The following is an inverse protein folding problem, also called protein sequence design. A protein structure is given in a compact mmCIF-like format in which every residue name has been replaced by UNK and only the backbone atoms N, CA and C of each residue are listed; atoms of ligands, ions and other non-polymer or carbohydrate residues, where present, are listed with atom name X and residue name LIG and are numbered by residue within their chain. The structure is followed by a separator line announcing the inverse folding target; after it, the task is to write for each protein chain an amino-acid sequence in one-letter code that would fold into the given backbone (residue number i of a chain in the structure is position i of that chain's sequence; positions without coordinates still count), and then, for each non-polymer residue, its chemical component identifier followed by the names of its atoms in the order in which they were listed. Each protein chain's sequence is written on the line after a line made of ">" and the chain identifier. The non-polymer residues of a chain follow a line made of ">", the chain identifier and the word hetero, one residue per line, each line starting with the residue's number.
data_IF_953451040892
#
_entry.id   IF_953451040892
#
_cell.length_a   1.000
_cell.length_b   1.000
_cell.length_c   1.000
_cell.angle_alpha   90.00
_cell.angle_beta   90.00
_cell.angle_gamma   90.00
#
_symmetry.space_group_name_H-M   'P 1'
#
loop_
_entity.id
_entity.type
_entity.pdbx_description
1 polymer ?
#
# COMPACT_ATOMS: atom_id res chain seq x y z
N UNK A 1 -21.23 52.63 2.48
CA UNK A 1 -22.58 51.55 2.94
C UNK A 1 -21.46 50.19 1.00
N UNK A 2 -21.13 49.16 1.52
CA UNK A 2 -19.59 48.18 1.32
C UNK A 2 -18.89 48.57 2.15
N UNK A 3 -18.46 47.53 3.43
CA UNK A 3 -17.42 47.46 3.97
C UNK A 3 -17.97 45.66 4.18
N UNK A 4 -17.57 44.92 3.40
CA UNK A 4 -17.75 43.65 3.50
C UNK A 4 -16.83 42.78 4.58
N UNK A 5 -17.66 42.55 5.46
CA UNK A 5 -17.19 41.19 6.67
C UNK A 5 -16.80 40.39 5.95
N UNK A 6 -15.51 39.67 6.28
CA UNK A 6 -14.95 38.66 5.98
C UNK A 6 -15.37 37.63 6.94
N UNK A 7 -15.90 36.79 6.50
CA UNK A 7 -16.36 35.48 7.41
C UNK A 7 -15.36 34.81 7.46
N UNK A 8 -14.20 34.42 8.63
CA UNK A 8 -13.21 33.64 8.84
C UNK A 8 -13.63 31.80 8.32
N UNK A 9 -13.24 30.99 8.02
CA UNK A 9 -13.75 29.72 7.87
C UNK A 9 -13.77 29.28 9.64
N UNK A 10 -14.64 28.60 10.14
CA UNK A 10 -14.69 27.96 11.36
C UNK A 10 -13.41 26.98 11.00
N UNK A 11 -12.82 26.93 12.09
CA UNK A 11 -11.72 26.06 12.40
C UNK A 11 -12.10 24.98 13.03
N UNK A 12 -11.77 23.59 12.54
CA UNK A 12 -11.65 22.30 13.60
C UNK A 12 -9.95 22.25 13.82
N UNK A 13 -9.67 22.00 15.06
CA UNK A 13 -8.40 21.89 15.60
C UNK A 13 -8.61 20.06 16.12
N UNK A 14 -7.45 19.36 15.66
CA UNK A 14 -7.77 17.79 15.68
C UNK A 14 -6.25 18.18 16.96
N UNK A 15 -6.97 17.59 18.00
CA UNK A 15 -5.46 17.36 19.19
C UNK A 15 -5.80 15.68 19.27
N UNK A 16 -4.41 15.18 19.70
CA UNK A 16 -4.39 14.08 20.07
C UNK A 16 -4.97 13.76 21.28
N UNK A 17 -5.60 12.84 21.09
CA UNK A 17 -6.23 12.58 22.50
C UNK A 17 -5.16 11.86 23.92
N UNK A 18 -5.01 12.72 24.59
CA UNK A 18 -4.43 12.32 26.22
C UNK A 18 -5.08 12.09 27.09
N UNK A 19 -4.99 10.65 27.26
CA UNK A 19 -5.75 9.59 28.41
C UNK A 19 -6.13 8.67 27.78
N UNK A 20 -6.30 8.08 26.73
CA UNK A 20 -6.81 6.88 26.62
C UNK A 20 -5.86 5.80 25.88
N UNK A 21 -5.52 4.25 25.82
CA UNK A 21 -4.71 3.36 25.22
C UNK A 21 -5.04 3.16 24.02
N UNK A 22 -6.27 3.62 23.62
CA UNK A 22 -6.53 3.73 22.14
C UNK A 22 -5.89 4.86 21.12
N UNK A 23 -5.83 4.64 19.93
CA UNK A 23 -5.30 5.89 18.79
C UNK A 23 -6.36 6.67 18.72
N UNK A 24 -6.84 7.37 19.27
CA UNK A 24 -7.90 8.42 18.64
C UNK A 24 -7.30 10.02 18.76
N UNK A 25 -8.08 11.26 18.10
CA UNK A 25 -8.00 12.20 18.26
C UNK A 25 -9.42 12.76 18.47
N UNK A 26 -9.23 13.84 18.94
CA UNK A 26 -10.25 14.71 19.68
C UNK A 26 -10.26 15.88 18.26
N UNK A 27 -11.91 16.07 17.94
CA UNK A 27 -12.21 17.17 17.30
C UNK A 27 -12.75 17.80 17.86
N UNK A 28 -12.26 19.25 17.92
CA UNK A 28 -13.19 20.37 18.33
C UNK A 28 -13.57 21.75 17.31
N UNK A 29 -14.94 21.66 17.11
CA UNK A 29 -15.22 22.93 16.15
C UNK A 29 -15.28 24.15 17.01
N UNK A 30 -14.56 25.29 16.92
CA UNK A 30 -14.59 26.75 16.59
C UNK A 30 -14.70 27.13 16.15
N UNK A 31 -15.51 28.51 16.13
CA UNK A 31 -15.90 29.42 15.99
C UNK A 31 -15.36 30.65 16.20
N UNK A 32 -14.17 31.63 15.13
CA UNK A 32 -13.64 32.48 14.98
C UNK A 32 -14.53 33.83 15.03
N UNK A 33 -15.00 34.77 15.65
CA UNK A 33 -15.48 36.09 14.81
C UNK A 33 -14.18 36.96 15.06
N UNK A 34 -14.31 37.60 14.16
CA UNK A 34 -13.60 39.05 14.04
C UNK A 34 -14.29 40.01 14.24
N UNK A 35 -14.21 41.12 15.41
CA UNK A 35 -14.63 42.25 15.62
C UNK A 35 -14.25 43.64 14.61
N UNK A 36 -15.03 44.17 14.63
CA UNK A 36 -14.88 45.61 13.52
C UNK A 36 -12.92 45.76 13.88
N UNK A 37 -12.66 45.86 14.52
CA UNK A 37 -10.96 46.27 14.73
C UNK A 37 -9.97 45.02 14.64
N UNK A 38 -10.66 43.65 14.24
CA UNK A 38 -9.50 42.68 13.79
C UNK A 38 -8.60 42.31 15.03
N UNK A 39 -9.38 42.27 16.21
CA UNK A 39 -9.13 41.14 17.07
C UNK A 39 -9.22 40.13 17.05
N UNK A 40 -8.59 39.08 17.30
CA UNK A 40 -8.92 37.75 16.72
C UNK A 40 -9.70 36.90 18.61
N UNK A 41 -11.04 37.06 18.83
CA UNK A 41 -11.30 35.91 19.71
C UNK A 41 -11.69 34.76 19.28
N UNK A 42 -11.35 33.65 20.34
CA UNK A 42 -11.73 32.49 20.25
C UNK A 42 -12.61 31.99 21.00
N UNK A 43 -13.88 32.15 20.60
CA UNK A 43 -14.93 31.21 21.37
C UNK A 43 -15.15 30.17 21.76
N UNK A 44 -15.98 29.84 22.72
CA UNK A 44 -16.17 28.40 23.39
C UNK A 44 -16.43 27.16 22.05
N UNK A 45 -15.54 26.01 22.59
CA UNK A 45 -16.25 24.91 21.74
C UNK A 45 -17.60 24.93 21.44
N UNK A 46 -18.24 24.66 20.10
CA UNK A 46 -19.48 24.53 20.03
C UNK A 46 -19.83 22.77 20.39
N UNK A 47 -18.96 22.31 19.50
CA UNK A 47 -18.95 20.69 19.52
C UNK A 47 -17.38 20.42 19.76
N UNK A 48 -17.26 19.39 20.52
CA UNK A 48 -16.34 18.40 20.85
C UNK A 48 -16.55 16.74 20.73
N UNK A 49 -15.75 16.28 20.38
CA UNK A 49 -15.87 14.18 19.90
C UNK A 49 -14.42 13.89 19.87
N UNK A 50 -14.59 12.90 20.48
CA UNK A 50 -13.27 11.90 20.60
C UNK A 50 -13.74 10.77 19.59
N UNK A 51 -12.69 11.02 18.17
CA UNK A 51 -12.75 10.28 17.13
C UNK A 51 -12.16 8.86 17.60
N UNK A 52 -11.80 7.56 17.74
CA UNK A 52 -11.08 6.50 17.82
C UNK A 52 -10.92 6.33 16.72
N UNK A 53 -9.85 5.95 16.35
CA UNK A 53 -8.99 5.34 15.00
C UNK A 53 -9.18 3.51 15.42
N UNK A 54 -9.51 2.82 16.06
CA UNK A 54 -8.82 1.57 16.33
C UNK A 54 -10.02 0.45 16.35
N UNK A 55 -9.71 -0.81 16.45
CA UNK A 55 -10.19 -1.66 15.71
C UNK A 55 -11.62 -2.56 15.93
N UNK A 56 -12.68 -2.47 16.76
CA UNK A 56 -13.49 -3.37 17.04
C UNK A 56 -14.67 -2.62 16.86
N UNK A 57 -15.67 -3.03 16.46
CA UNK A 57 -17.30 -3.17 16.41
C UNK A 57 -17.47 -2.99 17.57
N UNK A 58 -18.59 -1.69 18.20
CA UNK A 58 -18.97 -1.43 19.41
C UNK A 58 -19.44 -2.64 20.61
N UNK A 59 -18.59 -3.01 21.48
CA UNK A 59 -18.45 -3.69 22.62
C UNK A 59 -20.18 -3.83 23.08
N UNK A 60 -20.03 -5.06 23.46
CA UNK A 60 -21.93 -5.30 23.53
C UNK A 60 -21.60 -4.91 25.04
N UNK A 61 -22.39 -3.58 25.42
CA UNK A 61 -22.34 -2.65 26.94
C UNK A 61 -22.23 -1.09 26.89
N UNK A 62 -22.11 -0.59 26.21
CA UNK A 62 -22.23 0.98 25.59
C UNK A 62 -23.46 0.77 24.76
N UNK A 63 -24.53 0.93 24.78
CA UNK A 63 -26.07 1.60 24.24
C UNK A 63 -26.00 2.61 23.20
N UNK A 64 -25.44 2.88 21.97
CA UNK A 64 -25.77 3.61 21.32
C UNK A 64 -26.72 4.32 21.02
N UNK A 65 -26.79 5.26 22.22
CA UNK A 65 -27.47 6.65 22.59
C UNK A 65 -26.74 7.17 23.55
N UNK A 66 -25.99 8.77 23.30
CA UNK A 66 -26.89 9.66 22.12
C UNK A 66 -25.72 10.55 22.48
N UNK A 67 -25.33 10.55 20.38
CA UNK A 67 -24.84 11.84 20.41
C UNK A 67 -25.85 12.18 19.76
N UNK A 68 -25.74 13.65 20.38
CA UNK A 68 -25.58 14.86 19.09
C UNK A 68 -25.16 14.59 17.79
N UNK A 69 -24.83 13.20 17.56
CA UNK A 69 -24.05 12.66 15.97
C UNK A 69 -24.95 13.22 14.55
N UNK A 70 -26.22 13.69 14.55
CA UNK A 70 -26.25 14.09 13.16
C UNK A 70 -25.81 15.77 13.57
N UNK A 71 -26.22 16.29 14.35
CA UNK A 71 -25.20 17.60 14.40
C UNK A 71 -23.69 17.97 13.70
N UNK A 72 -22.99 17.13 14.73
CA UNK A 72 -21.48 17.10 14.39
C UNK A 72 -21.07 16.41 13.47
N UNK A 73 -21.64 15.41 12.97
CA UNK A 73 -20.84 14.96 11.28
C UNK A 73 -21.83 16.23 10.28
N UNK A 74 -23.40 16.29 10.03
CA UNK A 74 -23.53 17.38 9.50
C UNK A 74 -23.14 18.69 9.38
N UNK A 75 -22.32 19.24 10.51
CA UNK A 75 -21.36 20.11 10.51
C UNK A 75 -20.05 19.91 10.21
N UNK A 76 -19.47 18.72 10.65
CA UNK A 76 -18.15 18.26 9.15
C UNK A 76 -18.34 18.02 8.38
N UNK A 77 -19.27 17.80 7.67
CA UNK A 77 -19.77 17.74 6.14
C UNK A 77 -19.75 18.77 5.62
N UNK A 78 -20.25 19.80 6.28
CA UNK A 78 -20.74 21.42 5.96
C UNK A 78 -19.46 21.64 5.87
N UNK A 79 -18.56 21.93 7.05
CA UNK A 79 -16.59 22.53 6.73
C UNK A 79 -16.33 21.78 5.30
N UNK A 80 -15.89 20.32 5.33
CA UNK A 80 -15.34 20.10 4.41
C UNK A 80 -16.19 20.08 2.57
N UNK A 81 -17.47 20.06 2.90
CA UNK A 81 -18.21 21.06 1.42
C UNK A 81 -17.81 22.04 1.09
N UNK A 82 -17.54 23.12 2.36
CA UNK A 82 -16.89 24.06 1.83
C UNK A 82 -15.64 25.20 2.00
N UNK A 83 -14.78 23.63 1.76
CA UNK A 83 -13.00 23.65 1.95
C UNK A 83 -13.04 23.71 0.81
N UNK A 84 -11.55 24.22 0.85
CA UNK A 84 -10.53 24.44 -0.88
C UNK A 84 -10.29 22.64 -1.13
N UNK A 85 -10.44 21.64 -0.03
CA UNK A 85 -10.28 20.65 -0.69
C UNK A 85 -11.39 20.60 -1.55
N UNK A 86 -12.61 20.51 -1.80
CA UNK A 86 -13.50 20.73 -3.05
C UNK A 86 -13.36 21.50 -3.72
N UNK A 87 -13.68 22.83 -3.16
CA UNK A 87 -13.78 23.91 -3.94
C UNK A 87 -12.06 24.62 -4.64
N UNK A 88 -11.38 23.88 -4.20
CA UNK A 88 -9.86 24.18 -4.73
C UNK A 88 -9.37 25.40 -4.06
N UNK A 89 -8.11 25.49 -4.22
CA UNK A 89 -7.38 26.98 -4.25
C UNK A 89 -7.45 27.96 -5.58
N UNK A 90 -7.91 29.29 -5.41
CA UNK A 90 -7.88 29.99 -6.38
C UNK A 90 -6.24 30.50 -6.67
N UNK A 91 -5.45 30.15 -5.53
CA UNK A 91 -4.23 30.99 -5.58
C UNK A 91 -2.72 30.01 -5.10
N UNK A 92 -1.66 30.07 -5.73
CA UNK A 92 -0.81 29.39 -5.45
C UNK A 92 0.45 29.84 -4.27
N UNK A 93 -0.25 30.66 -3.31
CA UNK A 93 0.13 31.12 -2.15
C UNK A 93 0.68 30.35 -1.51
N UNK A 94 1.91 29.69 -0.80
CA UNK A 94 2.57 29.11 0.38
C UNK A 94 2.55 30.23 1.59
N UNK A 95 0.95 30.25 2.28
CA UNK A 95 0.51 31.02 3.58
C UNK A 95 1.49 30.11 4.69
N UNK A 96 1.91 30.99 5.57
CA UNK A 96 2.42 29.65 7.21
C UNK A 96 1.33 29.34 7.27
N UNK A 97 0.89 28.51 7.93
CA UNK A 97 -0.27 27.18 8.53
C UNK A 97 -0.96 26.57 7.89
N UNK A 98 -0.76 27.07 6.21
CA UNK A 98 -1.33 26.27 5.53
C UNK A 98 -1.30 24.80 4.99
N UNK A 99 -0.18 23.87 5.19
CA UNK A 99 0.37 22.76 5.62
C UNK A 99 -0.48 22.26 6.93
N UNK A 100 -0.59 22.75 7.65
CA UNK A 100 -0.82 22.52 8.71
C UNK A 100 -2.82 22.10 8.90
N UNK A 101 -3.32 23.60 8.17
CA UNK A 101 -4.74 23.60 7.73
C UNK A 101 -5.07 22.35 6.64
N UNK A 102 -4.43 22.42 5.88
CA UNK A 102 -4.78 20.96 4.73
C UNK A 102 -4.80 19.74 5.72
N UNK A 103 -3.58 19.63 6.22
CA UNK A 103 -3.86 18.44 7.17
C UNK A 103 -4.88 18.02 7.94
N UNK A 104 -5.00 19.00 8.70
CA UNK A 104 -6.30 18.48 10.03
C UNK A 104 -7.61 18.55 8.94
N UNK A 105 -7.86 19.29 8.12
CA UNK A 105 -9.08 19.38 7.04
C UNK A 105 -8.80 17.97 6.60
N UNK A 106 -7.66 17.27 6.09
CA UNK A 106 -7.52 15.88 5.21
C UNK A 106 -7.93 14.71 6.13
N UNK A 107 -7.44 14.86 7.67
CA UNK A 107 -7.47 13.97 8.88
C UNK A 107 -9.03 14.04 8.90
N UNK A 108 -9.82 15.47 8.75
CA UNK A 108 -11.25 15.90 9.10
C UNK A 108 -11.93 15.07 7.42
N UNK A 109 -11.34 15.18 6.78
CA UNK A 109 -12.46 14.02 5.44
C UNK A 109 -12.06 12.71 5.20
N UNK A 110 -10.65 12.37 5.75
CA UNK A 110 -10.64 10.43 6.40
C UNK A 110 -11.33 10.09 6.81
N UNK A 111 -11.48 10.68 8.36
CA UNK A 111 -12.47 10.48 9.09
C UNK A 111 -14.17 10.16 8.53
N UNK A 112 -14.42 11.34 8.39
CA UNK A 112 -15.87 11.14 7.60
C UNK A 112 -16.11 10.48 6.47
N UNK A 113 -14.99 10.18 5.54
CA UNK A 113 -15.40 9.29 4.66
C UNK A 113 -15.12 7.81 5.70
N UNK A 114 -14.77 7.58 6.42
CA UNK A 114 -15.13 6.15 7.13
C UNK A 114 -15.78 6.04 7.97
N UNK A 115 -16.28 7.18 8.21
CA UNK A 115 -18.00 6.84 9.25
C UNK A 115 -19.31 6.70 8.40
N UNK A 116 -19.28 7.16 7.54
CA UNK A 116 -19.90 6.61 6.27
C UNK A 116 -20.16 5.21 5.82
N UNK A 117 -18.62 4.63 5.40
CA UNK A 117 -18.14 3.31 5.24
C UNK A 117 -18.84 2.19 6.22
N UNK A 118 -18.50 3.32 7.50
CA UNK A 118 -18.80 1.83 8.83
C UNK A 118 -20.71 1.87 8.91
N UNK A 119 -21.45 2.57 8.44
CA UNK A 119 -22.44 3.04 8.96
C UNK A 119 -23.24 2.33 7.17
N UNK A 120 -23.21 1.83 6.33
CA UNK A 120 -23.25 1.14 5.07
C UNK A 120 -24.18 -0.13 5.48
N UNK A 121 -25.41 0.14 6.04
CA UNK A 121 -26.46 -0.71 5.83
C UNK A 121 -27.43 -0.04 5.71
N UNK A 122 -27.76 1.41 5.68
CA UNK A 122 -28.44 2.35 5.58
C UNK A 122 -28.10 3.53 4.02
N UNK A 123 -29.28 3.35 3.04
CA UNK A 123 -29.09 3.68 1.43
C UNK A 123 -28.62 4.93 1.66
N UNK A 124 -27.48 5.77 1.07
CA UNK A 124 -27.20 7.21 0.53
C UNK A 124 -26.97 8.14 1.70
N UNK A 125 -26.02 7.92 2.58
CA UNK A 125 -25.62 9.29 3.03
C UNK A 125 -24.58 9.72 2.46
N UNK A 126 -24.74 11.02 1.68
CA UNK A 126 -23.63 12.14 0.34
C UNK A 126 -22.61 11.62 1.83
N UNK A 127 -21.48 11.45 0.85
CA UNK A 127 -19.93 11.88 1.34
C UNK A 127 -19.45 12.92 0.62
N UNK A 128 -19.12 14.17 1.05
CA UNK A 128 -18.37 14.91 0.92
C UNK A 128 -17.60 15.17 -0.13
N UNK A 129 -16.74 14.06 0.15
CA UNK A 129 -15.39 14.22 -0.64
C UNK A 129 -15.27 12.76 -0.36
N UNK A 130 -14.48 11.81 -1.88
CA UNK A 130 -13.82 10.70 -1.85
C UNK A 130 -12.51 10.39 -1.94
N UNK A 131 -11.71 9.19 -1.53
CA UNK A 131 -10.10 8.96 -1.82
C UNK A 131 -9.83 9.52 -2.95
N UNK A 132 -10.25 8.85 -4.03
CA UNK A 132 -9.95 9.50 -5.09
C UNK A 132 -9.84 10.96 -5.14
N UNK A 133 -10.53 11.81 -4.88
CA UNK A 133 -10.68 13.20 -5.02
C UNK A 133 -9.44 13.58 -4.18
N UNK A 134 -9.62 12.90 -3.08
CA UNK A 134 -8.09 13.88 -2.27
C UNK A 134 -6.72 13.20 -2.93
N UNK A 135 -6.69 12.37 -3.49
CA UNK A 135 -5.66 11.51 -4.07
C UNK A 135 -5.23 12.62 -5.39
N UNK A 136 -6.19 13.23 -6.41
CA UNK A 136 -6.14 13.98 -6.80
C UNK A 136 -6.01 15.32 -7.05
N UNK A 137 -6.12 15.72 -5.57
CA UNK A 137 -5.37 16.99 -4.64
C UNK A 137 -3.78 17.48 -5.13
N UNK A 138 -3.61 18.57 -5.80
CA UNK A 138 -2.60 19.68 -5.54
C UNK A 138 -1.70 18.94 -4.78
N UNK A 139 -2.16 18.97 -3.67
CA UNK A 139 -1.16 19.25 -2.36
C UNK A 139 -0.65 18.08 -2.10
N UNK A 140 0.80 17.62 -1.62
CA UNK A 140 1.76 16.52 -1.60
C UNK A 140 1.23 16.13 -0.21
N UNK A 141 0.85 17.48 0.74
CA UNK A 141 0.36 16.90 1.93
C UNK A 141 -0.98 16.53 2.51
N UNK A 142 -1.87 16.43 1.60
CA UNK A 142 -3.29 15.74 1.41
C UNK A 142 -3.52 14.28 0.77
N UNK A 143 -2.55 14.26 -0.44
CA UNK A 143 -2.34 13.13 -0.92
C UNK A 143 -1.36 12.17 0.00
N UNK A 144 -0.48 12.46 0.71
CA UNK A 144 0.43 11.55 1.69
C UNK A 144 -0.40 11.20 2.65
N UNK A 145 -1.32 11.84 3.38
CA UNK A 145 -1.94 11.56 4.35
C UNK A 145 -3.13 10.43 4.42
N UNK A 146 -3.61 10.97 3.04
CA UNK A 146 -4.53 10.13 1.78
C UNK A 146 -3.78 8.54 1.90
N UNK A 147 -2.98 8.91 1.10
CA UNK A 147 -1.94 7.36 1.25
C UNK A 147 -1.24 6.55 2.28
N UNK A 148 -1.23 7.05 3.43
CA UNK A 148 -1.06 6.60 4.69
C UNK A 148 -2.15 5.81 5.64
N UNK A 149 -3.37 6.51 5.42
CA UNK A 149 -4.59 6.41 5.56
C UNK A 149 -4.98 4.64 4.55
N UNK A 150 -4.74 4.62 3.51
CA UNK A 150 -5.21 3.98 2.58
C UNK A 150 -4.52 2.51 2.78
N UNK A 151 -2.90 2.91 2.79
CA UNK A 151 -1.89 1.98 3.14
C UNK A 151 -2.17 1.06 3.99
N UNK A 152 -2.48 1.28 5.56
CA UNK A 152 -2.72 0.79 6.59
C UNK A 152 -3.65 -0.28 6.54
N UNK A 153 -5.08 -0.13 5.59
CA UNK A 153 -5.73 -0.89 5.66
C UNK A 153 -5.66 -1.99 4.43
N UNK A 154 -5.03 -1.54 3.31
CA UNK A 154 -4.25 -2.39 2.30
C UNK A 154 -3.28 -3.01 2.74
N UNK A 155 -2.50 -3.01 4.13
CA UNK A 155 -1.54 -3.90 4.37
C UNK A 155 -1.89 -5.11 5.24
N UNK A 156 -3.38 -4.71 6.59
CA UNK A 156 -3.95 -5.20 6.88
C UNK A 156 -4.51 -5.98 6.40
N UNK A 157 -5.43 -5.93 5.28
CA UNK A 157 -6.45 -6.53 4.70
C UNK A 157 -5.11 -7.92 3.53
N UNK A 158 -3.81 -7.61 3.45
CA UNK A 158 -3.13 -8.27 3.19
C UNK A 158 -2.58 -9.57 4.12
N UNK A 159 -2.54 -8.98 5.08
CA UNK A 159 -2.03 -10.03 6.46
C UNK A 159 -3.00 -10.65 7.08
N UNK A 160 -4.26 -10.34 6.65
CA UNK A 160 -5.79 -11.05 7.50
C UNK A 160 -5.89 -12.52 6.99
N UNK A 161 -5.41 -13.51 7.09
CA UNK A 161 -6.09 -14.68 6.46
C UNK A 161 -7.63 -14.91 6.52
N UNK A 162 -8.26 -14.19 7.54
CA UNK A 162 -9.75 -14.49 7.71
C UNK A 162 -10.29 -13.43 8.32
N UNK A 163 -11.52 -12.92 8.24
CA UNK A 163 -12.84 -11.82 8.96
C UNK A 163 -13.48 -11.22 8.69
N UNK A 164 -12.65 -9.86 8.00
CA UNK A 164 -12.38 -8.71 7.26
C UNK A 164 -12.09 -8.09 6.25
N UNK A 165 -12.48 -8.31 5.37
CA UNK A 165 -12.07 -8.17 3.63
C UNK A 165 -11.69 -6.50 3.66
N UNK A 166 -11.62 -5.89 2.77
CA UNK A 166 -11.47 -5.22 2.17
C UNK A 166 -13.16 -3.81 2.08
N UNK A 167 -13.13 -3.27 2.72
CA UNK A 167 -14.44 -1.91 2.95
C UNK A 167 -14.43 -1.71 1.46
N UNK A 168 -16.12 -2.17 0.96
CA UNK A 168 -16.52 -1.84 -0.65
C UNK A 168 -16.28 -0.70 -1.15
N UNK A 169 -15.79 0.18 -0.75
CA UNK A 169 -15.57 1.18 -1.23
C UNK A 169 -13.87 1.66 -1.90
N UNK A 170 -13.33 0.76 -1.16
CA UNK A 170 -11.78 0.55 -1.75
C UNK A 170 -11.84 -0.67 -2.63
N UNK A 171 -12.99 -1.30 -3.08
CA UNK A 171 -12.66 -2.08 -3.97
C UNK A 171 -12.55 -1.40 -5.78
N UNK A 172 -11.71 -1.64 -6.43
CA UNK A 172 -11.37 -1.01 -8.00
C UNK A 172 -10.34 0.09 -7.85
N UNK A 173 -9.89 0.46 -6.55
CA UNK A 173 -8.80 1.19 -6.80
C UNK A 173 -7.69 1.50 -7.04
N UNK A 174 -6.89 0.15 -8.05
CA UNK A 174 -5.89 -0.26 -8.39
C UNK A 174 -5.77 0.85 -9.49
N UNK A 175 -6.79 0.62 -10.30
CA UNK A 175 -6.59 1.53 -11.62
C UNK A 175 -6.44 3.16 -11.25
N UNK A 176 -6.69 3.74 -10.14
CA UNK A 176 -6.37 5.11 -9.60
C UNK A 176 -5.08 5.04 -9.29
N UNK A 177 -4.88 3.82 -8.54
CA UNK A 177 -3.01 4.31 -7.70
C UNK A 177 -2.41 3.74 -9.32
N UNK A 178 -2.53 2.77 -10.20
CA UNK A 178 -2.03 2.71 -11.60
C UNK A 178 -1.36 4.48 -12.34
N UNK A 179 -2.72 5.64 -12.26
CA UNK A 179 -2.67 6.59 -13.18
C UNK A 179 -1.89 7.20 -12.12
N UNK A 180 -1.59 7.05 -10.54
CA UNK A 180 -1.23 8.18 -9.78
C UNK A 180 0.59 7.98 -9.71
N UNK A 181 0.62 6.80 -9.51
CA UNK A 181 2.11 6.18 -9.59
C UNK A 181 2.93 6.25 -10.71
N UNK A 182 2.20 6.91 -11.62
CA UNK A 182 2.91 7.27 -13.05
C UNK A 182 2.98 8.82 -12.96
N UNK A 183 2.16 9.32 -12.68
CA UNK A 183 1.77 10.97 -12.30
C UNK A 183 2.70 12.00 -11.40
N UNK A 184 3.05 10.34 -10.13
CA UNK A 184 3.14 10.99 -8.88
C UNK A 184 4.50 12.30 -9.37
N UNK A 185 5.30 13.20 -8.66
CA UNK A 185 6.64 13.74 -8.27
C UNK A 185 6.76 14.32 -6.83
N UNK A 186 5.85 13.50 -6.15
CA UNK A 186 6.42 13.95 -4.52
C UNK A 186 6.96 12.39 -4.45
N UNK A 187 8.61 12.33 -4.02
CA UNK A 187 8.90 10.97 -3.65
C UNK A 187 8.00 10.24 -2.36
N UNK A 188 7.78 11.01 -1.24
CA UNK A 188 7.34 10.25 -0.20
C UNK A 188 5.88 9.18 -0.63
N UNK A 189 5.23 10.55 -1.46
CA UNK A 189 4.02 9.98 -2.39
C UNK A 189 3.99 8.08 -3.12
N UNK A 190 4.86 8.44 -3.79
CA UNK A 190 5.54 7.30 -4.92
C UNK A 190 5.87 6.60 -4.35
N UNK A 191 6.32 6.19 -3.05
CA UNK A 191 6.65 5.15 -2.01
C UNK A 191 5.61 4.45 -1.40
N UNK A 192 4.76 5.16 -1.05
CA UNK A 192 3.51 4.56 -0.29
C UNK A 192 2.71 4.22 -1.52
N UNK A 193 2.65 4.76 -3.13
CA UNK A 193 1.49 4.34 -3.79
C UNK A 193 2.18 3.09 -4.26
N UNK A 194 3.81 2.48 -4.29
CA UNK A 194 4.21 1.30 -4.43
C UNK A 194 4.08 0.32 -3.42
N UNK A 195 3.89 0.82 -2.39
CA UNK A 195 3.76 -0.30 -0.83
C UNK A 195 2.26 -0.58 -1.07
N UNK A 196 1.35 0.02 -1.78
CA UNK A 196 -0.21 -0.27 -2.25
C UNK A 196 -0.14 -1.19 -3.18
N UNK A 197 0.21 -1.09 -4.30
CA UNK A 197 0.22 -1.73 -5.59
C UNK A 197 0.77 -2.87 -5.32
N UNK A 198 1.98 -3.24 -4.28
CA UNK A 198 2.29 -4.46 -3.59
C UNK A 198 1.47 -4.82 -2.91
N UNK A 199 0.93 -4.27 -2.08
CA UNK A 199 -0.67 -4.94 -1.22
C UNK A 199 -1.50 -5.39 -2.18
N UNK A 200 -2.14 -4.78 -2.94
CA UNK A 200 -3.09 -5.05 -3.98
C UNK A 200 -2.41 -6.91 -5.11
N UNK A 201 -3.68 -7.81 -5.09
CA UNK A 201 -3.32 -8.38 -6.00
C UNK A 201 -3.07 -8.06 -7.71
N UNK A 202 -2.09 -8.21 -8.22
CA UNK A 202 -1.77 -8.63 -9.66
C UNK A 202 -2.64 -8.54 -10.49
N UNK A 203 -3.26 -9.71 -10.14
CA UNK A 203 -4.94 -9.64 -11.16
C UNK A 203 -5.88 -8.86 -11.70
N UNK A 204 -5.89 -8.02 -10.13
CA UNK A 204 -7.28 -7.21 -10.03
C UNK A 204 -6.31 -5.81 -11.07
N UNK A 205 -5.46 -5.40 -10.89
CA UNK A 205 -4.68 -4.30 -11.53
C UNK A 205 -4.11 -4.03 -12.78
N UNK A 206 -3.19 -5.23 -12.89
CA UNK A 206 -2.00 -5.26 -13.96
C UNK A 206 -2.21 -5.64 -15.14
N UNK A 207 -3.76 -6.21 -15.78
CA UNK A 207 -4.41 -5.94 -17.36
C UNK A 207 -4.67 -4.77 -17.20
N UNK A 208 -4.97 -3.75 -16.30
CA UNK A 208 -5.71 -2.41 -16.25
C UNK A 208 -4.86 -1.59 -16.66
N UNK A 209 -3.01 -1.78 -17.05
CA UNK A 209 -2.27 -1.23 -17.59
C UNK A 209 -2.14 -0.31 -18.74
N UNK A 210 -2.27 -0.98 -19.97
CA UNK A 210 -2.68 -0.85 -21.08
C UNK A 210 -4.02 0.69 -21.35
N UNK A 211 -5.00 -0.07 -20.83
CA UNK A 211 -6.41 0.82 -20.70
C UNK A 211 -5.93 2.02 -19.45
N UNK A 212 -5.46 2.42 -18.80
CA UNK A 212 -5.48 3.46 -17.39
C UNK A 212 -4.30 4.07 -18.08
N UNK A 213 -3.37 3.50 -18.54
CA UNK A 213 -1.50 4.41 -18.27
C UNK A 213 -0.95 3.77 -19.57
N UNK A 214 -1.18 3.33 -20.68
CA UNK A 214 -0.76 3.00 -22.47
C UNK A 214 0.68 2.48 -21.56
N UNK A 215 0.57 1.83 -21.21
CA UNK A 215 2.01 1.01 -20.67
C UNK A 215 0.99 -0.66 -20.83
N UNK A 216 1.91 -1.13 -21.60
CA UNK A 216 1.69 -3.02 -21.64
C UNK A 216 2.76 -3.05 -20.45
N UNK A 217 1.60 -4.80 -19.62
CA UNK A 217 2.19 -4.88 -18.53
C UNK A 217 3.75 -5.21 -18.51
N UNK A 218 4.16 -5.94 -19.55
CA UNK A 218 5.82 -5.55 -19.85
C UNK A 218 6.94 -4.21 -20.01
N UNK A 219 5.98 -3.14 -20.24
CA UNK A 219 6.40 -1.61 -20.22
C UNK A 219 6.27 -1.33 -18.59
N UNK A 220 5.49 -1.49 -17.67
CA UNK A 220 5.18 -1.32 -16.95
C UNK A 220 6.19 -2.09 -15.48
N UNK A 221 6.34 -3.21 -15.71
CA UNK A 221 7.67 -4.01 -15.31
C UNK A 221 9.13 -3.03 -15.40
N UNK A 222 8.91 -3.13 -17.00
CA UNK A 222 10.53 -1.93 -16.98
C UNK A 222 10.49 -1.04 -16.04
N UNK A 223 9.44 -0.23 -16.37
CA UNK A 223 9.62 1.09 -15.84
C UNK A 223 9.70 0.77 -14.22
N UNK A 224 9.31 0.24 -13.86
CA UNK A 224 9.35 -0.70 -12.05
C UNK A 224 10.81 -0.75 -12.02
N UNK A 225 11.56 -1.32 -12.51
CA UNK A 225 12.68 -2.04 -12.75
C UNK A 225 13.87 -0.67 -12.71
N UNK A 226 13.51 0.15 -13.59
CA UNK A 226 14.11 1.13 -13.91
C UNK A 226 14.19 2.46 -12.61
N UNK A 227 12.94 2.37 -12.00
CA UNK A 227 13.14 2.91 -10.58
C UNK A 227 14.02 2.31 -9.63
N UNK A 228 13.74 1.13 -9.55
CA UNK A 228 14.46 0.22 -8.61
C UNK A 228 15.91 0.19 -8.90
N UNK A 229 16.09 0.81 -9.89
CA UNK A 229 18.35 1.03 -10.59
C UNK A 229 18.72 2.48 -10.52
N UNK A 230 17.79 3.27 -10.13
CA UNK A 230 18.18 4.62 -9.75
C UNK A 230 18.07 5.21 -8.60
N UNK A 231 17.46 5.03 -7.85
CA UNK A 231 17.16 5.37 -6.69
C UNK A 231 17.73 4.55 -5.66
N UNK A 232 18.02 5.37 -4.57
CA UNK A 232 19.08 4.54 -3.42
C UNK A 232 18.40 4.92 -2.00
N UNK A 233 17.52 4.61 -2.01
CA UNK A 233 15.86 5.15 -0.98
C UNK A 233 14.72 3.87 -0.79
N UNK A 234 14.26 4.01 0.39
CA UNK A 234 13.41 3.58 0.71
C UNK A 234 12.50 3.25 -0.90
N UNK A 235 12.10 4.23 -1.85
CA UNK A 235 11.21 3.70 -2.90
C UNK A 235 12.31 2.81 -3.57
N UNK A 236 13.23 2.58 -3.60
CA UNK A 236 14.13 1.34 -4.66
C UNK A 236 13.56 0.23 -4.15
N UNK A 237 13.64 -0.19 -2.78
CA UNK A 237 12.89 -1.28 -2.29
C UNK A 237 11.61 -1.50 -2.47
N UNK A 238 11.22 -0.69 -2.53
CA UNK A 238 9.14 -1.12 -2.75
C UNK A 238 9.24 -1.36 -4.20
N UNK A 239 9.93 -0.61 -4.90
CA UNK A 239 9.99 -0.85 -6.82
C UNK A 239 10.71 -2.45 -7.07
N UNK A 240 11.73 -2.55 -6.13
CA UNK A 240 12.18 -4.07 -6.39
C UNK A 240 11.28 -5.07 -5.86
N UNK A 241 10.09 -4.77 -4.52
CA UNK A 241 9.36 -6.00 -4.11
C UNK A 241 8.28 -5.61 -5.45
N UNK A 242 7.70 -4.78 -5.94
CA UNK A 242 6.96 -4.36 -6.65
C UNK A 242 7.06 -5.26 -7.97
N UNK A 243 8.21 -4.53 -8.59
CA UNK A 243 8.57 -5.92 -9.86
C UNK A 243 9.03 -7.31 -9.50
N UNK A 244 9.17 -7.71 -8.28
CA UNK A 244 9.60 -9.06 -8.31
C UNK A 244 8.22 -9.91 -8.06
N UNK A 245 7.31 -9.08 -7.18
CA UNK A 245 5.50 -9.81 -7.15
C UNK A 245 5.31 -9.80 -8.50
N UNK A 246 5.33 -9.11 -9.74
CA UNK A 246 4.76 -8.96 -10.95
C UNK A 246 5.53 -9.88 -12.26
N UNK A 247 7.39 -10.11 -11.36
CA UNK A 247 7.67 -11.28 -12.29
C UNK A 247 6.92 -12.49 -11.73
N UNK A 248 6.96 -13.17 -10.48
CA UNK A 248 6.18 -13.85 -10.08
C UNK A 248 4.40 -14.18 -10.57
N UNK A 249 4.06 -13.33 -10.81
CA UNK A 249 2.84 -13.54 -11.35
C UNK A 249 2.84 -13.87 -12.61
N UNK A 250 3.77 -13.12 -13.23
CA UNK A 250 4.23 -13.84 -14.83
C UNK A 250 4.30 -15.00 -14.80
N UNK A 251 4.97 -15.72 -14.00
CA UNK A 251 5.78 -16.87 -14.32
C UNK A 251 4.12 -17.90 -13.54
N UNK A 252 3.63 -17.47 -12.44
CA UNK A 252 2.21 -18.24 -12.49
C UNK A 252 1.22 -18.37 -13.54
N UNK A 253 1.07 -17.26 -14.66
CA UNK A 253 0.44 -17.11 -15.41
C UNK A 253 0.80 -18.15 -16.70
N UNK A 254 -0.01 -18.51 -17.40
CA UNK A 254 0.85 -19.59 -18.57
C UNK A 254 1.60 -19.65 -19.45
N UNK A 255 2.66 -20.27 -20.18
CA UNK A 255 3.31 -20.36 -20.89
C UNK A 255 3.95 -19.32 -21.68
N UNK A 256 3.13 -18.20 -22.99
CA UNK A 256 3.59 -17.63 -23.38
C UNK A 256 3.72 -16.35 -22.76
N UNK A 257 3.32 -16.02 -21.65
CA UNK A 257 4.30 -15.21 -20.58
C UNK A 257 5.52 -15.43 -20.20
N UNK A 258 5.77 -17.14 -20.06
CA UNK A 258 7.68 -16.62 -19.80
C UNK A 258 8.64 -16.28 -20.90
N UNK A 259 8.08 -16.41 -22.19
CA UNK A 259 8.63 -15.62 -23.36
C UNK A 259 9.23 -14.41 -23.02
N UNK A 260 7.66 -13.33 -22.86
CA UNK A 260 7.67 -12.20 -22.50
C UNK A 260 8.34 -11.50 -21.40
N UNK A 261 8.73 -12.09 -20.37
CA UNK A 261 9.56 -11.55 -19.09
C UNK A 261 10.96 -12.19 -19.35
N UNK A 262 11.20 -13.16 -20.09
CA UNK A 262 12.73 -14.08 -20.20
C UNK A 262 13.41 -12.40 -20.21
N UNK A 263 13.86 -11.59 -21.52
CA UNK A 263 14.73 -10.33 -21.69
C UNK A 263 14.96 -9.91 -20.28
N UNK A 264 13.87 -9.86 -19.44
CA UNK A 264 13.76 -8.64 -18.67
C UNK A 264 14.63 -9.31 -16.73
N UNK A 265 14.44 -11.04 -17.04
CA UNK A 265 15.01 -11.38 -15.83
C UNK A 265 16.06 -11.27 -15.87
N UNK A 266 16.91 -11.10 -16.51
CA UNK A 266 18.52 -10.25 -16.56
C UNK A 266 18.65 -9.09 -15.74
N UNK A 267 17.97 -7.92 -16.35
CA UNK A 267 17.65 -7.29 -15.37
C UNK A 267 17.11 -7.16 -13.84
N UNK A 268 16.18 -7.66 -13.86
CA UNK A 268 15.82 -7.96 -12.52
C UNK A 268 16.94 -8.96 -11.19
N UNK A 269 17.63 -10.00 -12.09
CA UNK A 269 18.83 -10.42 -11.24
C UNK A 269 19.88 -9.63 -10.83
N UNK A 270 20.18 -8.86 -11.68
CA UNK A 270 21.27 -7.47 -11.55
C UNK A 270 21.16 -6.91 -10.31
N UNK A 271 19.88 -6.27 -10.38
CA UNK A 271 19.21 -5.30 -9.33
C UNK A 271 19.14 -5.69 -7.99
N UNK A 272 18.42 -7.83 -7.78
CA UNK A 272 18.49 -8.29 -6.51
C UNK A 272 20.31 -8.29 -6.18
N UNK A 273 20.46 -9.07 -6.76
CA UNK A 273 22.34 -9.14 -6.60
C UNK A 273 22.73 -7.74 -6.30
N UNK A 274 22.54 -6.37 -6.53
CA UNK A 274 22.86 -5.48 -6.10
C UNK A 274 22.66 -4.92 -4.90
N UNK A 275 21.25 -5.25 -4.30
CA UNK A 275 20.55 -5.19 -3.07
C UNK A 275 21.22 -5.68 -2.15
N UNK A 276 21.66 -6.89 -2.11
CA UNK A 276 21.97 -7.67 -1.36
C UNK A 276 23.79 -7.15 -0.52
N UNK A 277 24.92 -6.37 -0.88
CA UNK A 277 25.85 -6.04 -0.72
C UNK A 277 25.67 -5.34 0.82
N UNK A 278 26.57 -6.27 1.78
CA UNK A 278 26.80 -5.34 3.40
C UNK A 278 26.66 -4.16 3.22
N UNK A 279 27.19 -3.40 2.80
CA UNK A 279 27.85 -1.88 3.17
C UNK A 279 26.21 -1.06 2.32
N UNK A 280 24.64 -2.07 2.17
CA UNK A 280 23.66 -1.28 1.85
C UNK A 280 23.06 -1.01 3.42
N UNK A 281 22.15 -0.34 2.96
CA UNK A 281 20.61 0.01 4.05
C UNK A 281 19.98 -1.41 4.59
N UNK A 282 19.61 -1.83 5.60
CA UNK A 282 18.97 -2.38 5.86
C UNK A 282 17.82 -2.77 5.20
N UNK A 283 17.19 -1.87 5.00
CA UNK A 283 15.64 -2.14 4.16
C UNK A 283 15.87 -2.49 3.02
N UNK A 284 17.31 -1.97 2.32
CA UNK A 284 17.39 -2.62 1.03
C UNK A 284 17.85 -4.16 1.04
N UNK A 285 18.59 -4.46 2.19
CA UNK A 285 18.88 -6.00 2.32
C UNK A 285 17.71 -6.79 2.61
N UNK A 286 16.54 -6.09 3.13
CA UNK A 286 15.58 -6.90 3.79
C UNK A 286 14.47 -7.29 2.62
N UNK A 287 14.40 -6.15 1.67
CA UNK A 287 13.71 -5.88 0.30
C UNK A 287 13.96 -7.05 -0.55
N UNK A 288 15.23 -7.31 -0.42
CA UNK A 288 15.93 -7.97 -1.45
C UNK A 288 15.99 -9.59 -1.08
N UNK A 289 16.00 -10.26 0.36
CA UNK A 289 15.97 -11.15 1.03
C UNK A 289 14.22 -11.39 0.93
N UNK A 290 13.39 -10.74 1.33
CA UNK A 290 12.28 -10.87 1.19
C UNK A 290 11.44 -11.28 -0.34
N UNK A 291 11.85 -10.68 -1.26
CA UNK A 291 11.99 -10.91 -2.47
C UNK A 291 12.51 -12.11 -2.76
N UNK A 292 13.61 -12.35 -2.71
CA UNK A 292 14.13 -13.88 -2.65
C UNK A 292 13.32 -14.99 -2.32
N UNK A 293 12.65 -15.18 -1.55
CA UNK A 293 11.88 -15.73 -0.56
C UNK A 293 10.51 -16.13 -1.26
N UNK A 294 9.74 -14.63 -1.53
CA UNK A 294 8.44 -14.73 -2.30
C UNK A 294 8.59 -15.23 -3.66
N UNK A 295 9.90 -14.98 -4.56
CA UNK A 295 10.12 -15.66 -5.71
C UNK A 295 10.81 -17.08 -5.77
N UNK A 296 11.59 -17.04 -4.70
CA UNK A 296 11.85 -18.66 -4.54
C UNK A 296 11.56 -20.01 -5.25
N UNK A 297 9.99 -19.94 -5.25
CA UNK A 297 9.13 -21.23 -6.20
C UNK A 297 9.12 -21.19 -7.62
N UNK A 298 9.25 -19.72 -8.44
CA UNK A 298 9.30 -20.11 -9.72
C UNK A 298 10.84 -19.78 -10.54
N UNK A 299 12.00 -19.12 -9.21
CA UNK A 299 13.44 -18.89 -9.94
C UNK A 299 14.41 -19.65 -9.16
N UNK A 300 14.47 -20.20 -8.43
CA UNK A 300 15.61 -20.98 -7.26
C UNK A 300 15.39 -22.00 -7.41
N UNK A 301 13.83 -22.83 -7.39
CA UNK A 301 13.37 -23.92 -6.75
C UNK A 301 12.78 -25.09 -8.29
N UNK A 302 12.08 -23.83 -9.14
CA UNK A 302 11.53 -24.55 -9.51
C UNK A 302 12.25 -25.83 -10.54
N UNK A 303 11.69 -27.51 -10.79
CA UNK A 303 12.00 -28.41 -11.36
C UNK A 303 12.36 -28.10 -12.55
N UNK A 304 12.11 -26.79 -13.48
CA UNK A 304 12.16 -26.52 -14.76
C UNK A 304 12.18 -25.22 -14.84
N UNK A 305 13.96 -24.97 -14.61
CA UNK A 305 14.62 -23.41 -14.99
C UNK A 305 14.78 -22.71 -16.00
N UNK A 306 14.21 -21.50 -15.48
CA UNK A 306 13.70 -20.48 -16.49
C UNK A 306 15.23 -19.60 -16.41
N UNK A 307 15.81 -19.07 -15.78
CA UNK A 307 17.28 -18.55 -15.14
C UNK A 307 18.15 -19.44 -15.95
N UNK A 308 19.13 -18.99 -16.05
CA UNK A 308 20.71 -19.44 -16.98
C UNK A 308 21.96 -19.80 -15.35
N UNK A 309 22.23 -20.79 -15.46
CA UNK A 309 22.63 -21.54 -14.06
C UNK A 309 23.79 -20.35 -13.27
N UNK A 310 24.35 -19.74 -14.40
CA UNK A 310 25.42 -18.34 -13.59
C UNK A 310 24.18 -17.28 -12.69
N UNK A 311 22.47 -17.17 -13.11
CA UNK A 311 22.11 -16.01 -12.73
C UNK A 311 21.62 -16.77 -11.26
N UNK A 312 20.87 -18.11 -11.39
CA UNK A 312 20.96 -19.07 -10.31
C UNK A 312 21.71 -19.19 -9.70
N UNK A 313 22.68 -19.68 -9.48
CA UNK A 313 24.06 -19.58 -8.72
C UNK A 313 24.31 -17.94 -8.16
N UNK A 314 24.07 -16.99 -9.06
CA UNK A 314 24.25 -15.53 -8.53
C UNK A 314 23.47 -15.50 -6.77
N UNK A 315 21.71 -15.66 -7.48
CA UNK A 315 21.03 -15.57 -6.15
C UNK A 315 20.85 -16.51 -5.03
N UNK A 316 21.65 -17.55 -5.42
CA UNK A 316 21.71 -18.36 -4.19
C UNK A 316 22.88 -17.99 -3.54
N UNK A 317 24.32 -16.96 -4.13
CA UNK A 317 25.26 -16.84 -3.02
C UNK A 317 24.38 -15.24 -2.33
N UNK A 318 23.33 -14.72 -2.96
CA UNK A 318 22.28 -13.52 -2.21
C UNK A 318 21.93 -14.58 -0.95
N UNK A 319 21.11 -15.21 -1.37
CA UNK A 319 20.31 -16.00 -0.10
C UNK A 319 21.90 -16.27 1.06
N UNK A 320 22.78 -16.77 0.57
CA UNK A 320 24.25 -17.30 1.82
C UNK A 320 25.21 -16.17 1.83
N UNK A 321 24.59 -14.68 1.20
CA UNK A 321 25.37 -13.52 2.11
C UNK A 321 24.12 -12.92 2.99
N UNK A 322 22.67 -12.72 2.92
CA UNK A 322 22.00 -12.43 3.24
C UNK A 322 21.56 -13.25 4.76
N UNK A 323 21.60 -14.62 4.76
CA UNK A 323 22.38 -15.56 5.70
C UNK A 323 22.99 -14.82 6.96
N UNK A 324 23.96 -14.59 6.60
CA UNK A 324 25.48 -13.80 7.30
C UNK A 324 25.24 -12.44 7.66
N UNK A 325 24.12 -12.21 7.12
CA UNK A 325 23.67 -10.31 7.71
C UNK A 325 23.52 -10.22 9.21
N UNK A 326 23.97 -9.47 10.03
CA UNK A 326 24.02 -9.05 11.62
C UNK A 326 22.73 -8.59 12.01
N UNK A 327 22.04 -8.04 10.82
CA UNK A 327 20.36 -7.55 11.58
C UNK A 327 19.67 -9.34 11.63
N UNK A 328 18.70 -9.33 12.59
CA UNK A 328 17.84 -10.53 12.76
C UNK A 328 16.79 -10.61 11.73
N UNK A 329 16.14 -9.50 11.20
CA UNK A 329 15.10 -9.12 10.29
C UNK A 329 15.47 -9.53 8.84
N UNK A 330 16.68 -9.60 8.75
CA UNK A 330 17.26 -9.81 7.22
C UNK A 330 17.76 -11.73 7.09
N UNK A 331 18.25 -11.80 8.47
CA UNK A 331 18.59 -13.25 8.38
C UNK A 331 17.14 -14.21 8.74
N UNK A 332 16.11 -13.73 9.50
CA UNK A 332 14.80 -14.48 9.12
C UNK A 332 14.55 -14.04 8.00
N UNK A 333 13.70 -13.69 7.61
CA UNK A 333 13.21 -13.22 6.31
C UNK A 333 14.64 -14.37 4.98
N UNK A 334 15.55 -14.08 4.94
CA UNK A 334 16.34 -14.93 4.02
C UNK A 334 16.35 -16.56 4.39
N UNK A 335 16.18 -17.03 5.74
CA UNK A 335 15.50 -18.44 5.70
C UNK A 335 14.52 -18.78 4.95
N UNK A 336 13.12 -17.75 4.84
CA UNK A 336 12.15 -18.20 3.90
C UNK A 336 12.32 -18.88 2.59
N UNK A 337 13.62 -18.19 2.44
CA UNK A 337 13.75 -18.80 1.13
C UNK A 337 14.51 -20.83 0.95
N UNK A 338 15.53 -20.48 1.81
CA UNK A 338 15.83 -22.24 2.47
C UNK A 338 14.73 -23.17 3.16
N UNK A 339 13.58 -23.12 3.62
CA UNK A 339 12.35 -23.06 3.89
C UNK A 339 11.70 -23.79 2.51
N UNK A 340 11.42 -22.64 1.85
CA UNK A 340 10.42 -23.07 0.24
C UNK A 340 11.20 -24.03 -0.44
N UNK A 341 12.85 -23.73 -0.09
CA UNK A 341 13.59 -25.41 -1.08
C UNK A 341 13.41 -26.53 -0.54
N UNK A 342 14.14 -26.43 0.98
CA UNK A 342 13.38 -27.76 1.54
C UNK A 342 12.17 -28.26 1.10
N UNK A 343 10.98 -27.48 1.18
CA UNK A 343 9.63 -27.99 1.47
C UNK A 343 9.56 -28.48 -0.25
N UNK A 344 9.73 -28.15 -1.08
CA UNK A 344 10.01 -28.51 -2.48
C UNK A 344 10.51 -29.75 -2.99
N UNK A 345 12.43 -30.17 -2.19
CA UNK A 345 13.00 -30.79 -2.38
C UNK A 345 11.86 -32.67 -2.10
N UNK A 346 10.92 -32.04 -0.90
CA UNK A 346 9.99 -33.11 0.35
C UNK A 346 9.23 -33.49 -0.84
N UNK A 347 8.57 -32.45 -1.22
CA UNK A 347 7.36 -32.79 -2.44
C UNK A 347 7.78 -33.86 -3.79
N UNK A 348 9.16 -33.17 -4.13
CA UNK A 348 9.70 -34.18 -5.40
C UNK A 348 10.03 -35.63 -4.96
N UNK A 349 10.71 -35.62 -3.98
CA UNK A 349 10.82 -36.83 -3.47
C UNK A 349 9.66 -38.06 -3.08
N UNK A 350 8.26 -37.36 -2.96
CA UNK A 350 7.29 -37.51 -2.55
C UNK A 350 6.61 -37.74 -3.84
N UNK A 351 6.59 -37.06 -4.86
CA UNK A 351 6.50 -37.38 -6.07
C UNK A 351 6.57 -38.08 -6.76
N UNK A 352 7.88 -38.76 -7.11
CA UNK A 352 8.79 -39.58 -7.34
C UNK A 352 8.83 -40.73 -6.40
N UNK A 353 8.57 -40.78 -5.10
CA UNK A 353 8.46 -42.30 -5.14
C UNK A 353 6.98 -42.64 -4.94
N UNK A 354 6.13 -42.04 -5.42
CA UNK A 354 4.97 -41.91 -5.78
C UNK A 354 4.39 -42.89 -6.89
N UNK A 355 5.35 -41.93 -8.51
CA UNK A 355 5.30 -42.83 -9.51
C UNK A 355 6.40 -43.72 -9.58
N UNK A 356 7.27 -44.18 -8.67
CA UNK A 356 7.98 -45.28 -8.33
C UNK A 356 6.98 -46.44 -8.08
N UNK A 357 5.88 -46.34 -7.12
CA UNK A 357 5.04 -46.55 -6.26
C UNK A 357 3.93 -47.21 -7.50
N UNK A 358 3.51 -46.12 -8.86
CA UNK A 358 2.41 -46.15 -9.49
C UNK A 358 3.03 -46.92 -10.59
N UNK A 359 4.16 -47.07 -11.13
CA UNK A 359 5.34 -47.89 -12.20
C UNK A 359 5.51 -48.95 -12.07
N UNK A 360 6.13 -49.98 -10.52
CA UNK A 360 6.48 -51.09 -10.20
C UNK A 360 8.19 -50.61 -9.51
N UNK A 361 8.68 -50.88 -8.87
CA UNK A 361 9.93 -50.89 -8.73
C UNK A 361 10.89 -51.42 -9.69
N UNK A 362 12.50 -51.16 -9.81
CA UNK A 362 12.98 -51.82 -10.25
C UNK A 362 13.69 -52.96 -10.37
N UNK A 363 12.57 -54.08 -11.69
CA UNK A 363 12.67 -55.30 -11.72
C UNK A 363 11.40 -55.59 -12.88
N UNK A 364 11.27 -55.46 -14.17
CA UNK A 364 11.12 -55.88 -15.44
C UNK A 364 11.20 -54.60 -16.33
N UNK A 365 12.38 -54.69 -16.76
CA UNK A 365 12.79 -54.00 -18.09
C UNK A 365 12.59 -55.45 -19.02
N UNK A 366 11.46 -55.78 -20.04
CA UNK A 366 11.55 -56.91 -20.80
C UNK A 366 13.15 -56.52 -21.36
N UNK A 367 14.01 -58.01 -21.49
CA UNK A 367 15.32 -57.83 -22.14
C UNK A 367 14.85 -57.73 -23.40
N UNK A 368 15.79 -57.19 -24.65
CA UNK A 368 15.77 -57.64 -25.89
C UNK A 368 16.03 -59.40 -26.54
N UNK A 369 15.09 -59.79 -27.21
CA UNK A 369 15.83 -61.24 -27.91
C UNK A 369 16.97 -60.78 -29.04
N UNK A 370 17.58 -62.56 -29.14
CA UNK A 370 18.80 -61.71 -29.03
C UNK A 370 19.24 -61.39 -30.44
#
# INVERSE_FOLDING_TARGET
>A
LFQSCWWSPEYCFIKPSAGSTTRGFVVTVVQTRHDLNGSEFMEEPRSEAEIAMDHDGPLPGLTPQILEHLGFWEEVRRIISGSELITGFPYTYTVPGLPQYLQSLTKLAIAAVWTVAAQAGEQNRDVPISFSQLLESSFPEVRLLTLEALLERFSTAASALGEKGLPPLLWNMGGTFLTLVLKENHPECLCKILKILHCLDPSEWLPQTEHRVHLSPKEFLIWTMDIASHERSEIQSEALRLASKVNAYHMQMCDETRDLVAPNLQQWVQLVVSSCGDHLPTESRLAAAEVLASTAPFFLTNPQPILGLQDTLALWKCVLTLLQSEEQVVRDAATETVMTAMSQENTCQYAVSKVSLLFGGPGDWPQPPF
#
